data_IF_741739163547
#
_entry.id   IF_741739163547
#
_cell.length_a   1.000
_cell.length_b   1.000
_cell.length_c   1.000
_cell.angle_alpha   90.00
_cell.angle_beta   90.00
_cell.angle_gamma   90.00
#
_symmetry.space_group_name_H-M   'P 1'
#
loop_
_entity.id
_entity.type
_entity.pdbx_description
1 polymer ?
#
# COMPACT_ATOMS: atom_id res chain seq x y z
N UNK A 1 -9.20 -9.19 -9.07
CA UNK A 1 -8.14 -8.17 -7.83
C UNK A 1 -8.80 -7.38 -6.82
N UNK A 2 -8.62 -6.94 -5.82
CA UNK A 2 -9.47 -6.18 -5.12
C UNK A 2 -8.47 -4.81 -4.89
N UNK A 3 -8.93 -3.75 -4.29
CA UNK A 3 -7.79 -2.21 -3.63
C UNK A 3 -7.49 -2.77 -2.06
N UNK A 4 -6.62 -1.87 -1.44
CA UNK A 4 -6.25 -2.29 -0.26
C UNK A 4 -5.85 -0.67 0.29
N UNK A 5 -6.58 -0.35 1.41
CA UNK A 5 -6.28 1.10 1.97
C UNK A 5 -4.77 1.11 2.47
N UNK A 6 -4.24 2.13 1.86
CA UNK A 6 -2.74 2.43 3.00
C UNK A 6 -2.48 3.70 3.26
N UNK A 7 -1.63 3.60 3.71
CA UNK A 7 -1.09 5.71 4.17
C UNK A 7 0.12 5.96 3.71
N UNK A 8 0.13 6.87 3.26
CA UNK A 8 1.67 7.72 2.52
C UNK A 8 1.62 8.37 3.80
N UNK A 9 2.56 8.68 4.32
CA UNK A 9 3.48 8.65 5.29
C UNK A 9 4.46 10.02 5.05
N UNK A 10 5.41 9.47 3.98
CA UNK A 10 6.72 10.78 3.58
C UNK A 10 6.69 10.50 2.14
N UNK A 11 7.31 11.47 1.64
CA UNK A 11 7.79 12.01 0.17
C UNK A 11 9.08 12.24 -0.01
N UNK A 12 9.90 11.31 -0.51
CA UNK A 12 11.17 11.96 -1.07
C UNK A 12 11.67 11.62 -2.40
N UNK A 13 13.66 11.68 -2.88
CA UNK A 13 13.60 12.24 -3.50
C UNK A 13 12.54 12.94 -5.05
N UNK A 14 12.26 14.00 -4.49
CA UNK A 14 11.37 14.72 -5.23
C UNK A 14 11.96 15.01 -7.22
N UNK A 15 13.39 15.82 -6.61
CA UNK A 15 13.92 16.11 -7.25
C UNK A 15 14.47 15.15 -8.43
N UNK A 16 14.18 13.77 -8.27
CA UNK A 16 14.52 12.86 -9.63
C UNK A 16 13.25 11.99 -9.83
N UNK A 17 12.81 12.37 -10.86
CA UNK A 17 11.20 11.84 -12.16
C UNK A 17 11.27 10.13 -11.61
N UNK A 18 10.28 10.12 -10.96
CA UNK A 18 8.89 10.53 -10.59
C UNK A 18 8.93 10.42 -9.59
N UNK A 19 10.16 10.71 -8.58
CA UNK A 19 9.75 10.94 -7.11
C UNK A 19 9.71 9.64 -6.19
N UNK A 20 9.75 9.26 -5.16
CA UNK A 20 9.55 8.60 -3.98
C UNK A 20 8.69 8.73 -3.27
N UNK A 21 8.15 7.50 -2.94
CA UNK A 21 6.97 7.64 -1.01
C UNK A 21 7.33 6.67 -0.42
N UNK A 22 7.32 6.62 1.05
CA UNK A 22 6.66 5.64 1.81
C UNK A 22 5.32 5.55 2.23
N UNK A 23 5.22 4.40 2.23
CA UNK A 23 3.67 4.10 2.44
C UNK A 23 3.54 2.70 3.41
N UNK A 24 2.44 3.02 4.49
CA UNK A 24 2.13 2.22 5.81
C UNK A 24 0.75 1.27 5.31
N UNK A 25 0.72 0.00 5.38
CA UNK A 25 -0.09 -0.71 5.45
C UNK A 25 -0.19 -1.82 7.06
N UNK A 26 -1.06 -0.96 7.59
CA UNK A 26 -1.56 -1.74 9.21
C UNK A 26 -2.20 -2.80 8.57
N UNK A 27 -2.16 -4.60 8.96
CA UNK A 27 -2.04 -5.76 9.43
C UNK A 27 -3.42 -6.12 9.95
N UNK A 28 -3.81 -7.03 10.16
CA UNK A 28 -5.34 -7.43 11.15
C UNK A 28 -4.39 -7.44 12.55
N UNK A 29 -3.43 -7.34 12.89
CA UNK A 29 -3.16 -7.67 14.37
C UNK A 29 -2.59 -5.94 14.93
N UNK A 30 -2.68 -4.93 14.00
CA UNK A 30 -2.58 -3.48 14.25
C UNK A 30 -0.77 -3.10 13.97
N UNK A 31 -0.03 -4.18 13.32
CA UNK A 31 1.62 -3.39 12.97
C UNK A 31 1.74 -3.40 11.77
N UNK A 32 2.13 -2.15 11.23
CA UNK A 32 2.31 -1.61 10.39
C UNK A 32 3.77 -1.78 9.71
N UNK A 33 3.72 -1.96 8.49
CA UNK A 33 4.37 -2.38 7.46
C UNK A 33 4.84 -1.31 6.46
N UNK A 34 6.04 -1.13 6.47
CA UNK A 34 6.88 0.17 5.56
C UNK A 34 7.06 -0.48 4.01
N UNK A 35 6.64 0.27 2.74
CA UNK A 35 7.07 0.08 1.88
C UNK A 35 7.64 1.16 0.87
N UNK A 36 8.68 0.85 0.22
CA UNK A 36 8.96 2.38 -0.45
C UNK A 36 9.03 2.43 -1.94
N UNK A 37 8.22 2.71 -2.84
CA UNK A 37 8.50 2.47 -4.41
C UNK A 37 8.16 4.06 -4.80
N UNK A 38 8.20 4.05 -6.07
CA UNK A 38 7.72 5.34 -6.73
C UNK A 38 6.38 6.03 -6.62
N UNK A 39 6.38 7.35 -7.02
CA UNK A 39 4.92 7.93 -6.91
C UNK A 39 3.75 6.82 -7.76
N UNK A 40 3.98 6.95 -8.97
CA UNK A 40 2.72 6.67 -10.01
C UNK A 40 2.52 4.96 -9.35
N UNK A 41 3.12 4.48 -8.51
CA UNK A 41 2.95 2.83 -8.15
C UNK A 41 1.58 3.43 -7.38
N UNK A 42 1.66 4.31 -6.58
CA UNK A 42 0.50 4.48 -5.76
C UNK A 42 -0.42 5.14 -6.08
N UNK A 43 -0.83 5.67 -8.04
CA UNK A 43 -1.77 6.44 -8.13
C UNK A 43 -1.46 7.89 -7.55
N UNK A 44 -0.12 8.45 -7.30
CA UNK A 44 0.16 9.62 -6.92
C UNK A 44 0.33 10.28 -7.66
N UNK A 45 0.25 12.03 -7.84
CA UNK A 45 1.12 12.69 -8.71
C UNK A 45 1.50 13.77 -7.49
N UNK A 46 2.62 14.58 -7.85
CA UNK A 46 3.19 15.51 -7.14
C UNK A 46 2.63 16.36 -6.40
N UNK A 47 1.52 17.00 -7.09
CA UNK A 47 0.55 17.99 -6.43
C UNK A 47 -0.44 17.36 -5.02
N UNK A 48 -0.45 16.15 -4.77
CA UNK A 48 -1.19 15.15 -4.02
C UNK A 48 -0.22 15.52 -2.62
N UNK A 49 1.21 15.26 -2.65
CA UNK A 49 1.83 14.94 -1.75
C UNK A 49 2.56 16.54 -0.67
N UNK A 50 1.51 17.22 -0.57
CA UNK A 50 1.11 18.13 -0.08
C UNK A 50 0.60 18.29 1.33
N UNK A 51 -0.39 17.28 1.27
CA UNK A 51 -1.24 16.57 2.56
C UNK A 51 -1.16 15.32 3.30
N UNK A 52 0.63 15.46 3.53
CA UNK A 52 0.65 14.15 4.51
C UNK A 52 -0.07 14.00 5.84
N UNK A 53 -0.38 12.88 6.41
CA UNK A 53 -0.42 11.60 5.58
C UNK A 53 -1.81 11.59 4.77
N UNK A 54 -1.59 10.88 3.79
CA UNK A 54 -2.47 10.77 3.03
C UNK A 54 -3.17 8.95 2.57
N UNK A 55 -4.77 8.70 2.37
CA UNK A 55 -4.98 7.72 2.45
C UNK A 55 -5.05 7.67 1.09
N UNK A 56 -4.56 6.08 0.36
CA UNK A 56 -4.66 5.43 -1.08
C UNK A 56 -4.89 4.18 -1.28
N UNK A 57 -5.83 4.09 -1.99
CA UNK A 57 -5.84 2.38 -2.27
C UNK A 57 -5.22 1.86 -3.69
N UNK A 58 -4.60 0.68 -2.73
CA UNK A 58 -3.39 -0.12 -4.02
C UNK A 58 -4.23 -1.22 -4.71
N UNK A 59 -3.68 -1.61 -5.75
CA UNK A 59 -4.71 -2.93 -6.52
C UNK A 59 -3.68 -4.23 -5.83
N UNK A 60 -4.41 -5.11 -5.38
CA UNK A 60 -3.66 -6.44 -4.63
C UNK A 60 -4.15 -7.75 -5.04
N UNK A 61 -3.76 -8.61 -4.94
CA UNK A 61 -4.20 -9.98 -5.02
C UNK A 61 -4.67 -10.83 -3.80
N UNK A 62 -6.05 -11.13 -3.80
CA UNK A 62 -6.36 -11.97 -2.97
C UNK A 62 -6.35 -13.22 -3.00
N UNK A 63 -5.62 -13.23 -1.86
CA UNK A 63 -4.72 -15.04 -1.50
C UNK A 63 -6.07 -16.08 -1.00
N UNK A 64 -6.47 -15.62 -0.07
CA UNK A 64 -7.58 -15.88 0.43
C UNK A 64 -8.39 -15.00 1.64
N UNK A 65 -9.78 -15.51 1.75
CA UNK A 65 -11.16 -14.73 2.66
C UNK A 65 -10.92 -15.47 4.43
N UNK A 66 -10.73 -14.78 5.09
CA UNK A 66 -10.81 -15.46 6.06
C UNK A 66 -11.97 -15.44 7.11
N UNK A 67 -12.71 -14.62 6.46
CA UNK A 67 -13.91 -14.18 7.68
C UNK A 67 -13.45 -12.52 7.61
N UNK A 68 -13.32 -12.42 8.59
CA UNK A 68 -12.79 -10.93 9.02
C UNK A 68 -12.01 -10.26 8.56
N UNK A 69 -10.88 -10.97 8.05
CA UNK A 69 -9.81 -10.42 7.34
C UNK A 69 -9.45 -11.10 6.06
N UNK A 70 -8.46 -10.76 5.20
CA UNK A 70 -8.36 -11.24 4.31
C UNK A 70 -6.61 -11.11 3.92
N UNK A 71 -6.21 -12.55 3.52
CA UNK A 71 -4.87 -12.40 3.08
C UNK A 71 -4.80 -12.03 1.57
N UNK A 72 -3.49 -11.22 1.56
CA UNK A 72 -3.44 -10.47 0.07
C UNK A 72 -2.40 -10.94 -0.26
N UNK A 73 -1.91 -10.17 -1.16
CA UNK A 73 -0.02 -10.03 -1.93
C UNK A 73 -0.24 -9.31 -2.55
N UNK A 74 0.87 -7.92 -2.24
CA UNK A 74 0.97 -6.58 -2.63
C UNK A 74 1.64 -6.76 -3.77
N UNK A 75 2.34 -8.27 -4.03
CA UNK A 75 3.67 -8.08 -5.24
C UNK A 75 2.94 -8.08 -6.56
N UNK A 76 1.45 -8.75 -6.59
CA UNK A 76 0.81 -8.58 -7.77
C UNK A 76 -0.18 -7.30 -7.69
N UNK A 77 -0.55 -6.68 -8.83
CA UNK A 77 0.02 -6.95 -10.03
C UNK A 77 1.92 -5.55 -9.57
N UNK A 78 1.46 -5.21 -8.75
CA UNK A 78 2.89 -4.12 -8.99
C UNK A 78 4.27 -4.09 -8.60
N UNK A 79 4.27 -5.34 -7.68
CA UNK A 79 5.56 -5.91 -7.77
C UNK A 79 6.34 -5.47 -6.33
N UNK A 80 4.94 -4.78 -5.48
CA UNK A 80 5.38 -3.90 -4.07
C UNK A 80 5.87 -5.51 -2.68
N UNK A 81 6.89 -4.99 -2.49
CA UNK A 81 7.32 -5.81 -1.24
C UNK A 81 7.71 -4.83 0.06
N UNK A 82 7.64 -5.22 1.11
CA UNK A 82 7.76 -4.50 2.56
C UNK A 82 9.10 -4.31 2.47
N UNK A 83 9.75 -3.36 3.37
CA UNK A 83 11.49 -3.46 3.94
C UNK A 83 11.21 -4.34 3.89
N UNK A 84 11.49 -5.51 4.42
CA UNK A 84 11.37 -6.41 5.24
C UNK A 84 11.38 -7.45 3.98
N UNK A 85 11.12 -7.29 2.62
CA UNK A 85 10.90 -8.31 1.47
C UNK A 85 9.59 -9.01 1.60
N UNK A 86 9.10 -9.08 3.04
CA UNK A 86 7.44 -9.56 2.59
C UNK A 86 6.48 -8.75 2.15
N UNK A 87 5.96 -9.63 0.84
CA UNK A 87 4.79 -9.10 0.00
C UNK A 87 3.17 -9.70 0.67
N UNK A 88 3.31 -10.67 1.55
CA UNK A 88 2.08 -11.06 1.87
C UNK A 88 1.74 -10.64 3.62
N UNK A 89 0.37 -10.39 3.34
CA UNK A 89 -0.19 -9.91 4.76
C UNK A 89 -1.60 -10.02 5.00
N UNK A 90 -2.10 -10.51 6.43
CA UNK A 90 -3.11 -10.09 6.55
C UNK A 90 -4.11 -8.99 7.49
N UNK A 91 -5.16 -8.60 6.25
CA UNK A 91 -5.30 -7.45 7.19
C UNK A 91 -6.81 -7.09 7.10
N UNK A 92 -7.57 -6.25 7.69
CA UNK A 92 -9.10 -6.09 8.19
C UNK A 92 -9.99 -6.61 7.07
N UNK A 93 -10.80 -6.84 7.07
CA UNK A 93 -11.46 -6.66 5.63
C UNK A 93 -12.63 -5.59 5.37
N UNK A 94 -12.08 -4.67 6.47
CA UNK A 94 -13.20 -2.98 6.17
C UNK A 94 -11.64 -2.58 5.58
N UNK A 95 -10.36 -2.83 5.18
CA UNK A 95 -9.74 -1.79 4.31
C UNK A 95 -9.41 -2.41 2.89
N UNK A 96 -10.55 -3.15 2.96
CA UNK A 96 -10.29 -3.91 0.93
C UNK A 96 -11.40 -3.59 0.35
N UNK A 97 -11.63 -2.57 -0.67
CA UNK A 97 -12.50 -2.72 -1.75
C UNK A 97 -12.69 -3.80 -2.72
N UNK A 98 -13.55 -4.38 -2.71
CA UNK A 98 -13.82 -5.39 -3.43
C UNK A 98 -14.62 -4.95 -4.76
N UNK A 99 -14.16 -5.34 -6.21
CA UNK A 99 -15.38 -4.93 -6.80
C UNK A 99 -16.03 -5.73 -7.84
#
# INVERSE_FOLDING_TARGET
>A
MVECKVSIIEVFDLDQFPGWCKVILTDANGVDHAFDDKLPVFGLEEVEVRKLPLEKYITVEVVRDLGNSVEIDTSVPHGLEAEDGNSRFVVRKDLIKFF
#
